data_IF_478318752643
#
_entry.id   IF_478318752643
#
_cell.length_a   1.000
_cell.length_b   1.000
_cell.length_c   1.000
_cell.angle_alpha   90.00
_cell.angle_beta   90.00
_cell.angle_gamma   90.00
#
_symmetry.space_group_name_H-M   'P 1'
#
loop_
_entity.id
_entity.type
_entity.pdbx_description
1 polymer ?
#
# COMPACT_ATOMS: atom_id res chain seq x y z
N UNK A 1 11.13 5.56 -22.38
CA UNK A 1 11.03 5.79 -20.92
C UNK A 1 10.74 5.10 -20.23
N UNK A 2 9.84 4.79 -19.62
CA UNK A 2 8.96 4.04 -18.35
C UNK A 2 9.35 2.54 -18.46
N UNK A 3 10.18 1.89 -19.23
CA UNK A 3 10.67 0.95 -19.41
C UNK A 3 11.57 0.82 -18.93
N UNK A 4 12.89 1.57 -19.43
CA UNK A 4 14.18 2.24 -19.07
C UNK A 4 14.27 2.40 -17.65
N UNK A 5 13.10 3.44 -17.24
CA UNK A 5 13.10 3.93 -15.49
C UNK A 5 12.41 2.64 -15.12
N UNK A 6 11.74 1.91 -15.60
CA UNK A 6 11.74 0.50 -14.34
C UNK A 6 12.45 -0.20 -13.99
N UNK A 7 13.54 -0.42 -14.95
CA UNK A 7 14.57 -1.13 -15.23
C UNK A 7 15.85 -0.28 -14.31
N UNK A 8 16.22 0.38 -14.41
CA UNK A 8 17.43 1.25 -13.95
C UNK A 8 17.39 1.94 -13.04
N UNK A 9 15.88 2.30 -12.45
CA UNK A 9 15.59 3.10 -11.35
C UNK A 9 15.98 2.84 -10.23
N UNK A 10 16.07 3.48 -9.22
CA UNK A 10 16.22 3.08 -7.72
C UNK A 10 15.05 2.24 -7.16
N UNK A 11 14.97 1.11 -6.71
CA UNK A 11 13.53 0.59 -6.37
C UNK A 11 13.53 0.32 -4.43
N UNK A 12 14.46 1.35 -3.88
CA UNK A 12 14.34 1.05 -2.56
C UNK A 12 14.51 -0.97 -1.91
N UNK A 13 13.54 -0.61 -1.02
CA UNK A 13 13.44 -1.91 -0.24
C UNK A 13 13.02 -2.46 -1.00
N UNK A 14 13.04 -3.71 -1.06
CA UNK A 14 11.87 -4.77 -1.48
C UNK A 14 11.71 -6.01 -1.06
N UNK A 15 10.60 -6.90 -0.59
CA UNK A 15 10.36 -7.60 0.49
C UNK A 15 9.08 -8.29 -0.20
N UNK A 16 9.78 -10.13 0.19
CA UNK A 16 9.14 -10.64 -0.73
C UNK A 16 8.29 -11.86 0.51
N UNK A 17 7.23 -12.26 0.16
CA UNK A 17 6.56 -13.21 1.43
C UNK A 17 5.91 -14.33 -0.04
N UNK A 18 5.55 -15.35 1.14
CA UNK A 18 5.10 -16.67 0.43
C UNK A 18 4.05 -17.55 0.86
N UNK A 19 3.21 -16.88 1.10
CA UNK A 19 1.88 -18.02 1.11
C UNK A 19 1.62 -19.05 1.18
N UNK A 20 1.31 -19.92 2.00
CA UNK A 20 0.65 -21.02 2.24
C UNK A 20 0.35 -21.51 0.37
N UNK A 21 0.37 -22.68 -0.10
CA UNK A 21 -0.32 -23.00 -0.82
C UNK A 21 -1.48 -22.92 -0.94
N UNK A 22 -2.39 -22.50 -2.12
CA UNK A 22 -4.11 -22.28 -1.58
C UNK A 22 -4.97 -23.59 -1.79
N UNK A 23 -4.62 -25.03 -2.22
CA UNK A 23 -4.77 -25.42 -2.16
C UNK A 23 -5.82 -26.43 -0.98
N UNK A 24 -4.47 -26.47 -0.02
CA UNK A 24 -5.85 -26.87 1.45
C UNK A 24 -6.65 -26.14 1.71
N UNK A 25 -6.54 -24.70 1.40
CA UNK A 25 -7.51 -23.73 2.13
C UNK A 25 -9.03 -23.92 0.58
N UNK A 26 -8.99 -24.26 -0.40
CA UNK A 26 -9.62 -24.87 -1.64
C UNK A 26 -10.21 -25.61 -1.23
N UNK A 27 -9.88 -27.04 -0.53
CA UNK A 27 -10.56 -27.81 -0.28
C UNK A 27 -11.45 -28.45 1.07
N UNK A 28 -11.05 -26.79 1.73
CA UNK A 28 -12.13 -26.34 2.95
C UNK A 28 -13.48 -25.81 2.71
N UNK A 29 -13.80 -25.66 1.39
CA UNK A 29 -14.85 -24.64 1.05
C UNK A 29 -15.51 -26.17 0.29
N UNK A 30 -17.30 -25.41 0.67
CA UNK A 30 -18.44 -26.39 -0.21
C UNK A 30 -18.58 -26.17 -1.80
N UNK A 31 -18.30 -27.57 -2.21
CA UNK A 31 -18.24 -27.25 -3.55
C UNK A 31 -19.71 -27.00 -4.04
N UNK A 32 -20.61 -27.01 -4.04
CA UNK A 32 -22.01 -26.59 -3.83
C UNK A 32 -22.52 -25.06 -3.94
N UNK A 33 -21.19 -24.68 -3.31
CA UNK A 33 -21.49 -22.96 -2.92
C UNK A 33 -21.36 -22.44 -4.52
N UNK A 34 -22.58 -21.00 -4.31
CA UNK A 34 -22.73 -20.30 -5.65
C UNK A 34 -21.59 -19.59 -6.21
N UNK A 35 -21.28 -20.01 -7.22
CA UNK A 35 -20.27 -19.60 -8.08
C UNK A 35 -19.67 -18.39 -7.59
N UNK A 36 -20.62 -16.97 -7.31
CA UNK A 36 -20.16 -15.61 -7.22
C UNK A 36 -19.68 -15.35 -5.22
N UNK A 37 -20.49 -16.09 -4.96
CA UNK A 37 -20.09 -16.24 -3.53
C UNK A 37 -18.93 -17.21 -3.18
N UNK A 38 -18.78 -18.31 -4.16
CA UNK A 38 -16.98 -18.89 -4.22
C UNK A 38 -15.61 -17.82 -4.30
N UNK A 39 -16.04 -17.51 -5.74
CA UNK A 39 -15.08 -16.09 -5.93
C UNK A 39 -15.29 -15.19 -5.16
N UNK A 40 -15.98 -14.52 -4.55
CA UNK A 40 -15.87 -13.26 -3.37
C UNK A 40 -14.82 -13.90 -2.03
N UNK A 41 -15.61 -15.47 -1.92
CA UNK A 41 -14.81 -16.17 -0.57
C UNK A 41 -13.28 -16.44 -0.86
N UNK A 42 -12.55 -17.04 -2.12
CA UNK A 42 -11.05 -17.33 -2.44
C UNK A 42 -10.42 -15.80 -2.47
N UNK A 43 -11.54 -14.92 -3.20
CA UNK A 43 -10.45 -13.54 -3.82
C UNK A 43 -10.25 -12.82 -1.60
N UNK A 44 -11.42 -12.65 -1.06
CA UNK A 44 -11.62 -12.15 0.64
C UNK A 44 -10.21 -12.99 1.25
N UNK A 45 -9.99 -14.54 1.16
CA UNK A 45 -8.78 -15.12 1.63
C UNK A 45 -7.49 -14.73 1.21
N UNK A 46 -7.33 -14.29 -0.15
CA UNK A 46 -6.03 -14.00 -0.91
C UNK A 46 -5.44 -12.62 -0.42
N UNK A 47 -6.67 -11.70 -0.35
CA UNK A 47 -6.75 -10.39 0.03
C UNK A 47 -6.19 -10.33 2.20
N UNK A 48 -6.57 -11.09 2.57
CA UNK A 48 -6.56 -11.32 3.79
C UNK A 48 -4.86 -11.86 4.05
N UNK A 49 -4.59 -13.00 3.28
CA UNK A 49 -3.51 -12.95 3.55
C UNK A 49 -1.60 -12.15 2.79
N UNK A 50 -2.43 -12.09 1.56
CA UNK A 50 -1.43 -10.52 1.09
C UNK A 50 -1.36 -9.36 2.22
N UNK A 51 -2.68 -8.57 2.76
CA UNK A 51 -2.86 -7.72 3.72
C UNK A 51 -1.87 -8.20 4.71
N UNK A 52 -2.01 -8.95 5.56
CA UNK A 52 -1.61 -9.62 6.45
C UNK A 52 0.15 -9.55 7.32
N UNK A 53 0.40 -9.96 5.55
CA UNK A 53 1.70 -10.31 5.55
C UNK A 53 2.74 -9.02 4.93
N UNK A 54 2.22 -7.99 4.80
CA UNK A 54 2.47 -6.56 3.78
C UNK A 54 3.44 -6.32 5.20
N UNK A 55 5.07 -5.77 4.56
CA UNK A 55 6.35 -5.07 5.41
C UNK A 55 5.81 -3.70 5.06
N UNK A 56 5.37 -2.83 6.07
CA UNK A 56 5.04 -2.04 6.30
C UNK A 56 6.78 -0.56 6.83
N UNK A 57 6.37 0.10 6.07
CA UNK A 57 7.63 1.31 6.44
C UNK A 57 7.28 2.85 7.02
N UNK A 58 7.91 3.46 7.57
CA UNK A 58 7.93 4.63 8.71
C UNK A 58 6.76 5.48 7.03
N UNK A 59 7.51 5.82 5.84
CA UNK A 59 6.86 6.27 5.18
C UNK A 59 5.08 6.14 4.85
N UNK A 60 4.69 4.78 5.01
CA UNK A 60 3.88 4.61 5.11
C UNK A 60 2.49 4.97 6.35
N UNK A 61 2.99 4.75 7.25
CA UNK A 61 2.76 5.61 8.45
C UNK A 61 2.66 6.90 8.69
N UNK A 62 3.71 7.47 8.29
CA UNK A 62 3.47 8.92 7.80
C UNK A 62 2.43 9.83 6.82
N UNK A 63 2.39 8.55 5.54
CA UNK A 63 0.99 9.29 4.94
C UNK A 63 -0.02 8.96 5.32
N UNK A 64 -0.18 8.14 6.23
CA UNK A 64 -1.48 7.69 6.88
C UNK A 64 -1.96 8.83 7.89
N UNK A 65 -0.87 9.19 8.46
CA UNK A 65 -1.16 10.51 9.29
C UNK A 65 -1.26 11.86 9.12
N UNK A 66 -0.44 12.12 7.82
CA UNK A 66 -0.50 13.37 7.40
C UNK A 66 -1.88 13.45 6.63
N UNK A 67 -2.43 11.98 5.85
CA UNK A 67 -3.75 12.38 4.91
C UNK A 67 -5.06 12.32 6.23
N UNK A 68 -4.78 11.68 7.09
CA UNK A 68 -6.19 11.66 8.08
C UNK A 68 -5.84 13.37 9.41
N UNK A 69 -4.51 13.92 9.20
CA UNK A 69 -4.50 15.06 9.98
C UNK A 69 -4.29 14.67 11.34
N UNK A 70 -3.54 13.39 11.53
CA UNK A 70 -3.95 12.68 13.15
C UNK A 70 -2.11 12.44 13.16
N UNK A 71 -1.44 12.11 14.51
CA UNK A 71 -0.38 11.93 15.07
C UNK A 71 -0.58 10.30 15.65
N UNK A 72 -1.64 9.14 15.19
CA UNK A 72 -2.04 8.09 15.67
C UNK A 72 -1.03 7.16 15.33
N UNK A 73 0.02 7.32 14.64
CA UNK A 73 0.91 6.36 14.10
C UNK A 73 2.45 7.15 14.39
N UNK A 74 2.44 7.97 15.51
CA UNK A 74 3.34 8.61 15.71
C UNK A 74 4.93 7.70 16.22
N UNK A 75 4.58 6.90 16.75
CA UNK A 75 5.51 5.81 17.11
C UNK A 75 6.15 4.97 16.29
N UNK A 76 5.37 4.70 14.96
CA UNK A 76 6.27 3.73 13.88
C UNK A 76 7.02 4.78 13.47
N UNK A 77 7.35 5.67 13.21
CA UNK A 77 8.54 6.61 12.65
C UNK A 77 9.16 7.73 13.16
N UNK A 78 10.11 8.53 12.61
CA UNK A 78 10.89 9.32 13.40
C UNK A 78 10.31 10.71 13.11
N UNK A 79 10.71 12.34 13.55
CA UNK A 79 10.99 13.08 12.71
C UNK A 79 11.73 13.60 11.30
N UNK A 80 12.89 12.26 11.48
CA UNK A 80 13.40 12.27 10.13
C UNK A 80 12.53 11.40 9.12
N UNK A 81 12.09 10.47 9.51
CA UNK A 81 11.44 9.70 8.62
C UNK A 81 10.68 10.61 8.07
N UNK A 82 9.76 11.53 9.19
CA UNK A 82 8.37 12.40 8.42
C UNK A 82 9.05 13.19 7.37
N UNK A 83 9.97 14.21 7.45
CA UNK A 83 11.09 15.06 6.65
C UNK A 83 11.57 14.27 5.68
N UNK A 84 12.31 13.35 5.72
CA UNK A 84 12.58 12.67 4.47
C UNK A 84 11.45 12.03 3.45
N UNK A 85 10.23 11.69 3.88
CA UNK A 85 9.14 11.40 3.19
C UNK A 85 8.20 12.44 2.39
N UNK A 86 8.37 13.82 3.20
CA UNK A 86 7.38 15.02 2.85
C UNK A 86 8.55 15.42 1.97
N UNK A 87 9.75 15.67 2.42
CA UNK A 87 10.75 16.13 0.78
C UNK A 87 10.17 14.83 -0.27
N UNK A 88 10.45 13.46 -0.34
CA UNK A 88 10.15 12.54 -1.21
C UNK A 88 8.73 13.19 -2.04
N UNK A 89 7.69 13.09 -1.07
CA UNK A 89 6.53 13.65 -1.72
C UNK A 89 6.83 15.09 -2.93
N UNK A 90 7.26 16.00 -2.36
CA UNK A 90 7.32 17.47 -3.01
C UNK A 90 8.41 17.25 -4.40
N UNK A 91 8.97 16.31 -4.48
CA UNK A 91 10.18 15.51 -5.14
C UNK A 91 8.98 15.23 -6.56
N UNK A 92 8.26 13.99 -6.38
CA UNK A 92 7.35 13.31 -7.02
C UNK A 92 6.42 13.96 -7.70
N UNK A 93 5.36 15.18 -6.72
CA UNK A 93 4.95 16.59 -7.18
C UNK A 93 5.42 17.24 -8.76
N UNK A 94 6.80 17.63 -7.98
CA UNK A 94 7.45 18.53 -8.87
C UNK A 94 7.86 17.84 -10.57
N UNK A 95 7.96 16.38 -10.55
CA UNK A 95 7.62 15.98 -11.58
C UNK A 95 6.76 15.99 -12.64
N UNK A 96 5.49 16.23 -11.45
CA UNK A 96 4.05 15.87 -12.35
C UNK A 96 4.00 17.51 -12.94
N UNK A 97 4.45 17.50 -14.67
CA UNK A 97 4.05 18.79 -15.54
C UNK A 97 2.43 19.05 -16.09
N UNK A 98 1.68 18.96 -15.72
CA UNK A 98 0.22 19.54 -16.32
C UNK A 98 0.14 21.24 -16.11
N UNK A 99 -0.58 21.97 -17.03
CA UNK A 99 -1.16 22.60 -16.98
C UNK A 99 -1.96 23.20 -15.72
N UNK A 100 -1.88 24.05 -14.98
CA UNK A 100 -3.40 24.35 -13.73
C UNK A 100 -3.41 22.39 -12.98
N UNK A 101 -2.18 22.23 -13.08
CA UNK A 101 -2.22 20.85 -12.02
C UNK A 101 -2.51 21.63 -10.88
N UNK A 102 -3.85 20.65 -9.95
CA UNK A 102 -4.26 20.56 -8.74
C UNK A 102 -3.05 20.07 -7.82
N UNK A 103 -2.58 20.57 -7.19
CA UNK A 103 -1.07 20.23 -6.42
C UNK A 103 -2.00 19.40 -5.01
N UNK A 104 -2.82 20.26 -4.65
CA UNK A 104 -3.94 19.34 -3.54
C UNK A 104 -4.22 18.15 -3.62
N UNK A 105 -4.76 17.73 -5.03
CA UNK A 105 -5.16 16.43 -5.08
C UNK A 105 -4.27 15.45 -5.49
N UNK A 106 -3.65 16.00 -6.10
CA UNK A 106 -2.36 15.02 -6.56
C UNK A 106 -1.59 14.56 -5.51
N UNK A 107 -1.46 15.53 -3.96
CA UNK A 107 -0.60 15.07 -2.77
C UNK A 107 -1.49 14.27 -2.16
N UNK A 108 -3.09 14.38 -2.29
CA UNK A 108 -3.77 13.42 -1.82
C UNK A 108 -4.03 12.02 -2.68
N UNK A 109 -3.83 11.73 -3.43
CA UNK A 109 -3.51 10.81 -4.40
C UNK A 109 -2.04 9.81 -4.12
N UNK A 110 -1.40 10.95 -3.87
CA UNK A 110 -0.03 10.12 -3.72
C UNK A 110 0.21 9.36 -2.02
N UNK A 111 -0.22 10.38 -1.62
CA UNK A 111 -0.64 9.93 0.25
C UNK A 111 -1.70 8.89 0.18
N UNK A 112 -2.46 8.55 -0.40
CA UNK A 112 -3.81 7.77 -0.55
C UNK A 112 -2.79 6.43 -0.69
N UNK A 113 -1.64 6.58 -1.75
CA UNK A 113 -1.38 5.42 -2.02
C UNK A 113 -0.19 4.25 -1.01
N UNK A 114 0.18 5.50 -0.82
CA UNK A 114 1.09 5.16 0.75
C UNK A 114 0.58 4.72 1.52
N UNK A 115 -0.85 5.38 2.13
CA UNK A 115 -1.49 4.89 3.25
C UNK A 115 -2.19 3.32 3.17
N UNK A 116 -2.70 3.47 1.74
CA UNK A 116 -3.54 1.70 1.91
C UNK A 116 -2.73 0.78 2.07
N UNK A 117 -1.72 0.35 1.80
CA UNK A 117 -1.13 -0.95 2.75
C UNK A 117 -1.52 -0.76 4.33
N UNK A 118 -0.90 0.36 4.84
CA UNK A 118 -1.17 0.53 6.44
C UNK A 118 -3.02 -0.05 6.88
N UNK A 119 -3.74 0.92 6.49
CA UNK A 119 -5.42 0.65 6.38
C UNK A 119 -5.91 -0.96 6.30
N UNK A 120 -5.20 -1.49 4.69
CA UNK A 120 -4.87 -3.01 4.65
C UNK A 120 -4.92 -3.63 5.36
N UNK A 121 -3.65 -3.83 6.27
CA UNK A 121 -3.08 -4.47 7.61
C UNK A 121 -3.50 -4.67 8.68
N UNK A 122 -3.95 -3.12 8.64
CA UNK A 122 -4.85 -3.01 10.56
C UNK A 122 -6.06 -3.34 10.44
N UNK A 123 -7.13 -3.74 8.92
CA UNK A 123 -8.04 -4.21 8.54
C UNK A 123 -8.38 -5.28 8.59
N UNK A 124 -7.15 -6.55 8.64
CA UNK A 124 -6.59 -7.67 8.70
C UNK A 124 -6.54 -8.27 10.73
N UNK A 125 -6.42 -7.12 11.47
CA UNK A 125 -6.17 -7.46 12.97
C UNK A 125 -7.50 -7.64 13.36
#
# INVERSE_FOLDING_TARGET
VSMQTGIFGYKGHVHYHAAPCIDEYLDTLDPEMPKQELFNTIAAHLDHEIHSHYRLYPGNYVALDLLENTEAHASEYTQEDKARFEKYIAGQLAKIQLPNKDEAFLKEKILTMYANPVRNFLATK
#
